data_IF_112302425966
#
_entry.id   IF_112302425966
#
_cell.length_a   1.000
_cell.length_b   1.000
_cell.length_c   1.000
_cell.angle_alpha   90.00
_cell.angle_beta   90.00
_cell.angle_gamma   90.00
#
_symmetry.space_group_name_H-M   'P 1'
#
loop_
_entity.id
_entity.type
_entity.pdbx_description
1 polymer ?
#
# COMPACT_ATOMS: atom_id res chain seq x y z
N UNK A 1 25.75 -22.25 -9.08
CA UNK A 1 25.15 -21.04 -9.27
C UNK A 1 23.95 -20.44 -10.13
N UNK A 2 23.78 -21.34 -11.26
CA UNK A 2 22.47 -20.91 -11.53
C UNK A 2 21.16 -21.08 -11.09
N UNK A 3 21.32 -22.07 -10.16
CA UNK A 3 20.02 -22.75 -9.41
C UNK A 3 19.32 -21.71 -8.59
N UNK A 4 20.51 -21.12 -8.09
CA UNK A 4 20.47 -20.17 -7.22
C UNK A 4 19.83 -19.32 -7.49
N UNK A 5 20.39 -18.30 -8.79
CA UNK A 5 19.93 -17.76 -9.26
C UNK A 5 18.32 -17.27 -9.86
N UNK A 6 17.79 -18.81 -10.50
CA UNK A 6 16.49 -18.76 -11.21
C UNK A 6 15.53 -19.00 -9.91
N UNK A 7 15.95 -19.33 -8.76
CA UNK A 7 14.87 -19.46 -7.40
C UNK A 7 14.81 -17.87 -7.19
N UNK A 8 16.05 -16.86 -6.77
CA UNK A 8 15.68 -15.77 -6.43
C UNK A 8 14.88 -15.30 -7.59
N UNK A 9 15.01 -15.02 -8.90
CA UNK A 9 14.16 -14.11 -10.41
C UNK A 9 12.86 -15.08 -10.29
N UNK A 10 12.78 -15.87 -10.00
CA UNK A 10 11.48 -16.86 -9.69
C UNK A 10 10.53 -16.05 -8.42
N UNK A 11 11.10 -16.09 -7.57
CA UNK A 11 10.56 -15.62 -6.29
C UNK A 11 10.07 -13.61 -6.24
N UNK A 12 10.76 -13.26 -6.88
CA UNK A 12 10.74 -11.45 -7.11
C UNK A 12 9.68 -11.22 -8.35
N UNK A 13 9.16 -12.60 -9.40
CA UNK A 13 8.46 -11.90 -10.11
C UNK A 13 6.81 -12.39 -9.29
N UNK A 14 7.06 -13.53 -8.79
CA UNK A 14 5.77 -13.65 -7.39
C UNK A 14 5.69 -12.66 -6.88
N UNK A 15 6.56 -12.07 -5.84
CA UNK A 15 6.22 -10.66 -5.15
C UNK A 15 5.48 -9.65 -6.03
N UNK A 16 5.96 -9.33 -7.36
CA UNK A 16 5.29 -8.57 -8.37
C UNK A 16 3.72 -8.61 -8.04
N UNK A 17 3.84 -10.23 -9.10
CA UNK A 17 2.40 -10.31 -9.18
C UNK A 17 1.54 -10.11 -7.74
N UNK A 18 1.97 -10.55 -6.27
CA UNK A 18 1.34 -10.60 -5.35
C UNK A 18 0.84 -9.18 -4.59
N UNK A 19 2.08 -8.26 -5.31
CA UNK A 19 1.64 -6.96 -4.84
C UNK A 19 0.82 -6.50 -6.07
N UNK A 20 1.10 -6.04 -7.20
CA UNK A 20 -0.35 -6.24 -8.07
C UNK A 20 -1.91 -6.51 -7.79
N UNK A 21 -1.83 -7.98 -7.16
CA UNK A 21 -3.14 -8.52 -7.03
C UNK A 21 -3.82 -8.03 -5.77
N UNK A 22 -2.52 -7.51 -4.63
CA UNK A 22 -3.03 -7.18 -3.30
C UNK A 22 -3.59 -5.49 -3.58
N UNK A 23 -3.14 -4.52 -4.44
CA UNK A 23 -3.61 -3.43 -4.92
C UNK A 23 -4.68 -3.49 -5.63
N UNK A 24 -5.22 -4.82 -6.77
CA UNK A 24 -6.48 -4.44 -7.20
C UNK A 24 -7.34 -5.26 -5.73
N UNK A 25 -7.31 -5.90 -5.14
CA UNK A 25 -7.99 -6.26 -4.33
C UNK A 25 -8.55 -5.44 -3.26
N UNK A 26 -7.51 -4.61 -2.79
CA UNK A 26 -7.71 -2.88 -1.73
C UNK A 26 -8.70 -1.85 -2.56
N UNK A 27 -8.18 -1.93 -4.00
CA UNK A 27 -8.96 -0.83 -4.53
C UNK A 27 -10.86 -1.41 -4.95
N UNK A 28 -10.70 -2.43 -5.24
CA UNK A 28 -12.46 -3.21 -5.04
C UNK A 28 -13.11 -3.27 -3.88
N UNK A 29 -11.96 -3.16 -3.15
CA UNK A 29 -13.02 -3.65 -1.36
C UNK A 29 -12.67 -2.09 -0.81
N UNK A 30 -12.31 -1.18 -1.08
CA UNK A 30 -12.66 0.02 -0.62
C UNK A 30 -12.78 0.96 -0.94
N UNK A 31 -12.99 1.20 -2.92
CA UNK A 31 -13.43 2.12 -3.44
C UNK A 31 -14.42 2.29 -3.79
N UNK A 32 -15.25 3.46 -2.69
CA UNK A 32 -16.79 4.14 -2.81
C UNK A 32 -17.40 2.63 -1.48
N UNK A 33 -17.04 2.48 -0.48
CA UNK A 33 -17.42 1.09 0.13
C UNK A 33 -16.89 2.14 1.85
N UNK A 34 -17.88 1.49 2.83
CA UNK A 34 -17.81 1.77 4.00
C UNK A 34 -16.80 0.13 4.66
N UNK A 35 -15.87 0.26 5.27
CA UNK A 35 -14.69 -0.49 5.70
C UNK A 35 -15.53 -1.72 5.95
N UNK A 36 -16.35 -1.82 6.92
CA UNK A 36 -17.47 -3.53 7.20
C UNK A 36 -17.08 -4.52 7.01
N UNK A 37 -17.15 -5.07 6.00
CA UNK A 37 -16.67 -6.65 6.13
C UNK A 37 -15.55 -6.24 4.99
N UNK A 38 -15.57 -5.18 4.33
CA UNK A 38 -14.21 -4.99 3.72
C UNK A 38 -13.05 -5.48 4.51
N UNK A 39 -12.60 -4.51 5.59
CA UNK A 39 -11.34 -5.09 6.52
C UNK A 39 -11.39 -6.37 6.24
N UNK A 40 -12.28 -7.27 6.73
CA UNK A 40 -11.94 -8.51 7.41
C UNK A 40 -11.77 -9.08 5.97
N UNK A 41 -12.02 -9.37 5.03
CA UNK A 41 -11.42 -9.68 3.41
C UNK A 41 -10.87 -9.52 3.27
N UNK A 42 -10.09 -8.03 3.37
CA UNK A 42 -8.73 -7.75 3.05
C UNK A 42 -8.09 -8.38 3.52
N UNK A 43 -7.81 -8.23 4.95
CA UNK A 43 -6.60 -9.14 5.66
C UNK A 43 -6.88 -10.51 5.49
N UNK A 44 -8.12 -11.30 5.19
CA UNK A 44 -7.88 -12.69 4.86
C UNK A 44 -6.94 -13.04 3.00
N UNK A 45 -7.15 -11.81 2.44
CA UNK A 45 -6.32 -11.77 1.34
C UNK A 45 -4.55 -11.93 1.65
N UNK A 46 -4.47 -10.96 2.28
CA UNK A 46 -2.90 -10.84 2.86
C UNK A 46 -2.54 -11.62 3.26
N UNK A 47 -3.33 -12.53 4.19
CA UNK A 47 -2.43 -14.22 4.57
C UNK A 47 -2.70 -15.04 3.26
N UNK A 48 -3.36 -14.99 2.65
CA UNK A 48 -3.55 -15.88 1.11
C UNK A 48 -2.26 -15.66 0.70
N UNK A 49 -2.01 -14.59 0.52
CA UNK A 49 -0.78 -13.94 -0.39
C UNK A 49 0.61 -14.07 0.79
N UNK A 50 -0.08 -13.92 2.05
CA UNK A 50 1.41 -14.42 2.50
C UNK A 50 2.14 -16.07 2.38
N UNK A 51 0.75 -16.20 2.64
CA UNK A 51 1.11 -18.21 2.84
C UNK A 51 1.54 -18.62 1.53
N UNK A 52 0.92 -17.85 0.37
CA UNK A 52 1.79 -18.37 -0.91
C UNK A 52 3.36 -18.07 -1.09
N UNK A 53 3.85 -17.06 -0.33
CA UNK A 53 4.97 -16.39 -0.43
C UNK A 53 5.83 -17.48 0.57
N UNK A 54 5.54 -17.55 1.71
CA UNK A 54 5.94 -18.58 2.70
C UNK A 54 5.93 -19.84 2.07
N UNK A 55 5.30 -20.69 1.20
CA UNK A 55 5.23 -21.99 1.26
C UNK A 55 6.08 -22.34 -0.27
N UNK A 56 6.50 -20.75 -0.62
CA UNK A 56 7.33 -20.72 -2.13
C UNK A 56 8.75 -20.51 -1.92
N UNK A 57 9.11 -20.03 -0.57
CA UNK A 57 10.42 -19.73 0.20
C UNK A 57 10.91 -20.89 0.82
N UNK A 58 10.29 -22.06 1.18
CA UNK A 58 10.50 -22.97 2.17
C UNK A 58 10.81 -22.79 3.28
N UNK A 59 10.94 -21.13 3.90
CA UNK A 59 11.00 -21.04 5.34
C UNK A 59 9.93 -21.18 6.36
N UNK A 60 8.45 -21.98 6.13
CA UNK A 60 7.99 -21.98 7.28
C UNK A 60 8.52 -23.43 8.04
N UNK A 61 9.13 -23.45 8.67
CA UNK A 61 10.03 -24.75 9.46
C UNK A 61 8.97 -24.32 10.71
N UNK A 62 7.93 -25.56 11.11
CA UNK A 62 7.32 -25.42 12.50
C UNK A 62 8.54 -25.53 13.56
N UNK A 63 8.36 -24.52 14.06
CA UNK A 63 9.32 -24.52 14.97
C UNK A 63 8.65 -23.92 16.43
N UNK A 64 8.90 -24.37 17.88
CA UNK A 64 8.05 -23.66 18.72
C UNK A 64 8.21 -22.87 18.99
N UNK A 65 9.13 -21.88 18.43
CA UNK A 65 9.37 -20.10 18.47
C UNK A 65 8.31 -19.74 17.15
N UNK A 66 7.78 -20.53 16.60
CA UNK A 66 6.82 -20.20 15.09
C UNK A 66 5.28 -20.52 15.89
N UNK A 67 5.25 -21.06 16.71
CA UNK A 67 3.72 -21.05 17.48
C UNK A 67 3.30 -20.35 17.67
N UNK A 68 3.99 -19.21 18.51
CA UNK A 68 3.88 -18.37 19.45
C UNK A 68 3.48 -16.63 18.11
N UNK A 69 4.26 -16.95 17.15
CA UNK A 69 3.75 -16.48 15.60
C UNK A 69 2.64 -16.19 15.15
N UNK A 70 2.57 -17.60 15.07
CA UNK A 70 1.27 -18.17 14.67
C UNK A 70 0.11 -17.70 15.40
N UNK A 71 0.22 -17.86 16.60
CA UNK A 71 -0.94 -17.27 17.88
C UNK A 71 -1.12 -16.00 17.42
N UNK A 72 -0.47 -14.59 16.90
CA UNK A 72 -0.90 -13.42 16.91
C UNK A 72 -1.24 -13.63 15.76
N UNK A 73 -1.91 -14.49 14.74
CA UNK A 73 -3.32 -14.47 13.76
C UNK A 73 -4.63 -14.44 14.56
N UNK A 74 -4.41 -14.83 15.76
CA UNK A 74 -5.87 -14.86 16.60
C UNK A 74 -6.32 -13.74 16.41
N UNK A 75 -5.63 -12.56 17.48
CA UNK A 75 -5.39 -11.20 17.60
C UNK A 75 -6.06 -10.02 16.31
N UNK A 76 -5.58 -10.28 15.28
CA UNK A 76 -5.00 -9.96 14.23
C UNK A 76 -6.85 -10.12 13.49
N UNK A 77 -7.14 -11.37 13.37
CA UNK A 77 -8.46 -11.81 12.82
C UNK A 77 -9.47 -11.39 13.56
N UNK A 78 -9.34 -11.16 14.44
CA UNK A 78 -10.41 -10.86 16.22
C UNK A 78 -10.86 -9.31 15.63
N UNK A 79 -9.69 -8.40 15.56
CA UNK A 79 -9.55 -7.16 15.00
C UNK A 79 -9.83 -6.79 13.99
N UNK A 80 -9.59 -7.63 13.21
CA UNK A 80 -10.61 -7.09 11.74
C UNK A 80 -12.12 -7.39 11.59
N UNK A 81 -12.36 -8.09 12.11
CA UNK A 81 -13.68 -8.58 12.66
C UNK A 81 -14.56 -7.78 13.29
N UNK A 82 -13.58 -6.65 14.30
CA UNK A 82 -14.70 -5.95 15.42
C UNK A 82 -14.77 -4.62 13.87
N UNK A 83 -14.36 -4.42 13.05
CA UNK A 83 -14.85 -3.59 12.17
C UNK A 83 -16.14 -3.97 11.33
N UNK A 84 -16.19 -5.15 11.54
CA UNK A 84 -17.82 -5.40 10.80
C UNK A 84 -19.03 -5.59 12.61
N UNK A 85 -18.28 -5.98 13.30
CA UNK A 85 -19.31 -5.68 14.12
C UNK A 85 -19.43 -4.54 15.30
N UNK A 86 -18.79 -3.67 14.89
CA UNK A 86 -19.09 -2.47 15.99
C UNK A 86 -18.65 -1.55 15.02
N UNK A 87 -19.81 -0.14 15.00
CA UNK A 87 -20.14 0.53 14.84
C UNK A 87 -18.94 1.96 15.73
N UNK A 88 -17.71 1.96 16.19
CA UNK A 88 -17.14 2.74 17.10
C UNK A 88 -16.20 3.59 16.18
N UNK A 89 -16.16 5.12 15.59
CA UNK A 89 -15.01 6.00 15.09
C UNK A 89 -13.56 5.46 15.96
N UNK A 90 -13.64 5.47 17.20
CA UNK A 90 -12.35 5.58 17.89
C UNK A 90 -11.96 4.48 17.88
N UNK A 91 -12.45 2.98 17.77
CA UNK A 91 -11.58 2.08 18.23
C UNK A 91 -11.61 1.27 16.63
N UNK A 92 -12.36 1.68 15.38
CA UNK A 92 -12.11 1.54 14.09
C UNK A 92 -10.61 2.46 13.62
N UNK A 93 -10.49 3.36 14.00
CA UNK A 93 -9.20 4.48 13.86
C UNK A 93 -8.15 3.46 14.62
N UNK A 94 -7.84 3.13 15.97
CA UNK A 94 -6.59 2.09 16.71
C UNK A 94 -6.87 0.79 16.08
N UNK A 95 -7.76 0.00 15.59
CA UNK A 95 -7.87 -1.28 14.82
C UNK A 95 -7.38 -1.29 13.59
N UNK A 96 -7.47 0.11 12.74
CA UNK A 96 -6.99 0.22 11.68
C UNK A 96 -5.39 0.67 11.85
N UNK A 97 -4.66 0.91 12.64
CA UNK A 97 -3.33 0.99 12.56
C UNK A 97 -2.91 0.02 13.65
N UNK A 98 -3.75 -0.80 14.84
CA UNK A 98 -2.86 -1.89 15.09
C UNK A 98 -2.64 -3.45 14.36
N UNK A 99 -3.90 -3.30 13.55
CA UNK A 99 -3.56 -4.89 12.52
C UNK A 99 -1.99 -4.53 11.68
N UNK A 100 -1.98 -3.50 10.54
CA UNK A 100 -0.93 -3.26 10.19
C UNK A 100 0.33 -3.93 10.84
N UNK A 101 0.58 -3.15 12.23
CA UNK A 101 1.65 -3.42 13.43
C UNK A 101 1.90 -4.88 13.69
N UNK A 102 0.95 -5.29 14.00
CA UNK A 102 0.62 -6.91 14.57
C UNK A 102 1.05 -7.47 13.16
N UNK A 103 0.93 -7.60 12.10
CA UNK A 103 1.02 -8.29 10.92
C UNK A 103 2.36 -7.88 10.90
N UNK A 104 3.22 -7.01 10.44
CA UNK A 104 4.76 -6.39 10.74
C UNK A 104 5.43 -7.48 11.48
N UNK A 105 4.69 -7.25 12.65
CA UNK A 105 5.39 -8.06 13.97
C UNK A 105 5.44 -9.17 13.95
N UNK A 106 4.20 -10.05 13.46
CA UNK A 106 3.96 -11.32 12.74
C UNK A 106 5.17 -11.69 12.11
N UNK A 107 5.12 -11.64 10.86
CA UNK A 107 5.62 -11.24 9.53
C UNK A 107 7.11 -11.40 10.38
N UNK A 108 7.97 -10.52 10.58
CA UNK A 108 9.07 -10.74 11.37
C UNK A 108 9.79 -12.15 12.17
N UNK A 109 8.71 -12.21 13.07
CA UNK A 109 8.64 -13.13 14.26
C UNK A 109 9.02 -14.58 13.36
N UNK A 110 7.99 -14.53 12.35
CA UNK A 110 7.86 -16.51 11.62
C UNK A 110 9.22 -16.16 10.58
N UNK A 111 9.52 -15.24 9.69
CA UNK A 111 10.74 -14.80 9.05
C UNK A 111 12.44 -15.12 10.38
N UNK A 112 12.15 -15.03 11.42
CA UNK A 112 13.09 -14.73 12.39
C UNK A 112 14.69 -13.97 11.90
N UNK A 113 14.24 -12.64 11.52
CA UNK A 113 14.49 -11.38 10.59
C UNK A 113 14.70 -10.72 12.42
N UNK A 114 14.27 -11.12 12.92
CA UNK A 114 14.85 -10.36 14.38
C UNK A 114 15.86 -10.47 15.16
N UNK A 115 16.89 -9.16 14.58
CA UNK A 115 18.48 -9.02 15.81
C UNK A 115 18.54 -9.63 17.52
N UNK A 116 16.47 -9.06 18.04
CA UNK A 116 17.05 -8.72 19.03
C UNK A 116 15.88 -9.46 19.76
N UNK A 117 15.48 -9.37 21.06
CA UNK A 117 14.48 -10.72 21.48
C UNK A 117 13.21 -10.11 21.75
N UNK A 118 12.05 -10.80 21.14
CA UNK A 118 10.31 -10.25 20.96
C UNK A 118 10.21 -9.10 22.15
N UNK A 119 11.01 -9.48 23.22
CA UNK A 119 10.51 -8.86 24.51
C UNK A 119 10.82 -7.65 24.62
N UNK A 120 12.25 -7.07 24.21
CA UNK A 120 13.07 -6.26 24.30
C UNK A 120 12.32 -4.57 23.16
N UNK A 121 12.41 -3.67 24.50
CA UNK A 121 12.26 -2.59 23.33
C UNK A 121 12.89 -1.92 22.11
N UNK A 122 14.21 -2.19 21.74
CA UNK A 122 15.09 -2.77 20.70
C UNK A 122 14.20 -3.16 19.73
N UNK A 123 13.14 -4.13 19.84
CA UNK A 123 12.17 -5.06 19.21
C UNK A 123 10.97 -4.06 17.98
N UNK A 124 10.71 -3.00 18.99
CA UNK A 124 9.90 -2.09 18.73
C UNK A 124 10.27 -0.91 18.14
N UNK A 125 11.54 -0.84 18.31
CA UNK A 125 12.27 -0.03 17.24
C UNK A 125 12.71 -0.29 16.29
N UNK A 126 12.99 -1.96 16.07
CA UNK A 126 13.59 -2.26 14.71
C UNK A 126 12.11 -2.24 14.20
N UNK A 127 11.18 -2.33 14.68
CA UNK A 127 9.82 -2.93 13.60
C UNK A 127 9.62 -1.26 13.30
N UNK A 128 9.63 -0.16 14.20
CA UNK A 128 9.35 1.31 13.32
C UNK A 128 10.71 1.25 12.56
N UNK A 129 11.32 1.08 12.68
CA UNK A 129 12.11 1.28 11.30
C UNK A 129 12.06 0.59 10.03
N UNK A 130 11.44 -0.93 10.14
CA UNK A 130 10.99 -1.70 9.35
C UNK A 130 9.75 -0.72 8.43
N UNK A 131 8.77 -0.61 9.32
CA UNK A 131 7.72 0.18 8.91
C UNK A 131 7.78 1.65 8.25
N UNK A 132 8.50 2.52 8.97
CA UNK A 132 9.14 3.63 8.06
C UNK A 132 10.51 3.87 7.50
N UNK A 133 11.24 3.40 7.83
CA UNK A 133 12.65 3.48 7.06
C UNK A 133 12.86 2.41 5.82
N UNK A 134 12.42 1.34 6.27
CA UNK A 134 12.84 0.16 5.09
C UNK A 134 11.83 0.75 3.85
N UNK A 135 10.45 0.48 4.61
CA UNK A 135 9.40 0.22 3.40
C UNK A 135 9.20 1.95 2.51
N UNK A 136 9.65 3.00 2.93
CA UNK A 136 9.74 4.25 2.19
C UNK A 136 11.15 4.35 1.24
N UNK A 137 11.84 3.90 2.16
CA UNK A 137 13.68 3.35 0.96
C UNK A 137 13.57 2.25 0.06
N UNK A 138 12.79 0.90 0.53
CA UNK A 138 12.67 0.38 -0.71
C UNK A 138 11.02 0.63 -1.64
N UNK A 139 10.19 1.74 -1.47
CA UNK A 139 9.36 1.98 -2.64
C UNK A 139 9.94 2.81 -3.10
N UNK A 140 11.02 3.57 -3.00
CA UNK A 140 11.85 4.28 -4.27
C UNK A 140 12.57 3.75 -5.07
N UNK A 141 13.17 2.45 -4.58
CA UNK A 141 14.18 1.69 -5.73
C UNK A 141 13.20 0.53 -6.81
N UNK A 142 12.33 0.52 -6.95
CA UNK A 142 11.53 0.60 -8.27
C UNK A 142 11.40 1.34 -9.31
N UNK A 143 10.72 2.77 -8.91
CA UNK A 143 11.70 3.67 -9.72
C UNK A 143 12.99 4.34 -10.16
N UNK A 144 14.10 4.19 -9.28
CA UNK A 144 15.60 4.18 -9.29
C UNK A 144 15.78 3.25 -10.75
N UNK A 145 15.42 1.41 -10.43
CA UNK A 145 15.66 0.86 -11.57
C UNK A 145 14.84 1.46 -12.78
N UNK A 146 13.22 1.70 -13.00
CA UNK A 146 12.79 1.83 -14.32
C UNK A 146 13.21 3.16 -14.94
N UNK A 147 14.09 4.54 -13.62
CA UNK A 147 14.80 5.35 -14.62
C UNK A 147 16.02 5.42 -15.62
N UNK A 148 16.62 4.12 -14.14
CA UNK A 148 17.99 3.16 -15.08
C UNK A 148 17.81 2.52 -16.39
N UNK A 149 16.62 1.91 -16.31
CA UNK A 149 16.08 0.98 -17.90
C UNK A 149 15.57 2.13 -18.84
N UNK A 150 14.96 2.78 -18.56
CA UNK A 150 14.28 4.02 -19.13
C UNK A 150 15.78 4.88 -20.28
N UNK A 151 16.62 5.22 -19.26
CA UNK A 151 17.99 5.73 -19.77
C UNK A 151 18.66 4.87 -20.83
N UNK A 152 18.57 3.65 -20.07
CA UNK A 152 19.56 2.66 -21.22
C UNK A 152 18.77 2.16 -22.21
N UNK A 153 17.65 2.30 -22.72
CA UNK A 153 16.96 1.82 -24.08
C UNK A 153 16.75 2.82 -24.60
N UNK A 154 16.46 4.52 -24.06
CA UNK A 154 16.71 5.64 -24.53
C UNK A 154 18.08 6.64 -24.84
N UNK A 155 17.75 6.61 -26.37
CA UNK A 155 19.44 7.76 -26.60
C UNK A 155 19.20 9.22 -25.62
N UNK A 156 20.73 9.63 -25.16
CA UNK A 156 20.91 10.36 -24.15
C UNK A 156 19.81 11.53 -24.65
N UNK A 157 19.80 12.27 -26.53
CA UNK A 157 19.15 13.40 -26.61
C UNK A 157 17.91 12.83 -26.08
N UNK A 158 16.81 11.93 -26.74
CA UNK A 158 15.67 11.21 -26.73
C UNK A 158 15.15 11.51 -25.12
N UNK A 159 15.92 11.03 -24.53
CA UNK A 159 15.98 10.80 -22.54
C UNK A 159 15.60 12.51 -22.30
N UNK A 160 16.81 13.12 -22.84
CA UNK A 160 16.70 14.91 -22.33
C UNK A 160 15.37 15.58 -22.76
N UNK A 161 15.21 14.98 -23.53
CA UNK A 161 13.87 15.52 -24.37
C UNK A 161 12.29 15.21 -23.57
N UNK A 162 12.34 13.36 -23.15
CA UNK A 162 10.98 13.49 -22.87
C UNK A 162 11.37 13.53 -21.02
N UNK A 163 12.37 14.01 -20.94
CA UNK A 163 12.25 14.67 -18.91
C UNK A 163 11.77 15.70 -19.11
N UNK A 164 12.24 16.41 -20.00
CA UNK A 164 11.89 18.05 -20.45
C UNK A 164 10.02 17.99 -20.67
N UNK A 165 9.87 17.03 -21.49
CA UNK A 165 7.94 16.91 -21.62
C UNK A 165 7.18 16.67 -20.05
N UNK A 166 8.26 15.67 -19.57
CA UNK A 166 7.13 15.24 -18.52
C UNK A 166 7.79 15.89 -17.14
N UNK A 167 8.68 16.99 -17.31
CA UNK A 167 8.81 18.28 -16.36
C UNK A 167 7.53 18.82 -16.59
N UNK A 168 7.36 19.75 -18.28
CA UNK A 168 6.01 20.41 -18.72
C UNK A 168 5.37 19.72 -18.26
N UNK A 169 4.65 18.38 -18.76
CA UNK A 169 2.86 17.99 -17.69
C UNK A 169 3.13 17.77 -16.77
N UNK A 170 4.15 17.86 -15.67
CA UNK A 170 3.96 17.61 -14.19
C UNK A 170 3.81 18.70 -13.65
N UNK A 171 4.54 20.08 -14.72
CA UNK A 171 4.12 21.39 -14.21
C UNK A 171 2.22 22.04 -14.83
N UNK A 172 2.51 21.80 -15.65
CA UNK A 172 0.25 21.61 -15.91
C UNK A 172 -0.68 21.26 -15.32
N UNK A 173 -0.24 19.98 -14.73
CA UNK A 173 -1.70 19.27 -14.16
C UNK A 173 -1.72 20.51 -13.07
N UNK A 174 -1.10 20.78 -11.82
CA UNK A 174 -1.76 21.52 -11.22
C UNK A 174 -2.24 22.64 -11.48
N UNK A 175 -1.89 23.48 -12.94
CA UNK A 175 -2.46 24.61 -13.21
C UNK A 175 -3.81 24.27 -13.51
N UNK A 176 -3.92 22.66 -14.58
CA UNK A 176 -4.98 22.61 -14.77
C UNK A 176 -6.15 22.37 -14.17
N UNK A 177 -5.39 21.62 -12.49
CA UNK A 177 -6.59 21.59 -11.82
C UNK A 177 -7.56 22.51 -10.98
N UNK A 178 -6.08 23.95 -10.99
CA UNK A 178 -6.65 24.97 -10.34
C UNK A 178 -7.52 25.57 -11.16
N UNK A 179 -7.09 25.62 -12.86
CA UNK A 179 -8.76 26.39 -13.87
C UNK A 179 -9.81 25.06 -13.87
N UNK A 180 -9.43 24.53 -13.57
CA UNK A 180 -11.08 23.22 -13.51
C UNK A 180 -11.78 23.53 -12.53
N UNK A 181 -11.32 23.71 -11.20
CA UNK A 181 -11.64 23.82 -10.02
C UNK A 181 -12.30 25.53 -9.80
N UNK A 182 -12.23 26.48 -11.00
CA UNK A 182 -12.11 27.90 -11.15
C UNK A 182 -13.47 27.66 -12.17
N UNK A 183 -13.27 27.18 -12.67
CA UNK A 183 -14.20 26.92 -14.03
C UNK A 183 -15.92 26.08 -13.67
N UNK A 184 -15.04 25.04 -12.64
CA UNK A 184 -16.73 24.21 -12.01
C UNK A 184 -16.94 25.25 -11.23
N UNK A 185 -16.95 25.66 -9.87
CA UNK A 185 -17.25 27.17 -9.71
C UNK A 185 -17.80 28.30 -10.38
N UNK A 186 -17.13 28.69 -11.22
CA UNK A 186 -17.42 29.96 -11.98
C UNK A 186 -19.19 29.69 -12.70
N UNK A 187 -19.37 28.02 -13.42
CA UNK A 187 -20.46 27.58 -14.10
C UNK A 187 -21.76 27.33 -13.08
N UNK A 188 -21.63 26.98 -11.95
CA UNK A 188 -22.49 27.21 -10.61
C UNK A 188 -22.71 28.64 -10.40
N UNK A 189 -22.22 29.48 -10.05
CA UNK A 189 -22.45 30.52 -9.76
C UNK A 189 -23.22 31.45 -11.46
N UNK A 190 -22.82 31.07 -11.93
CA UNK A 190 -23.64 31.98 -13.73
C UNK A 190 -24.82 31.52 -13.83
N UNK A 191 -25.03 30.23 -13.14
CA UNK A 191 -26.23 29.23 -12.99
C UNK A 191 -27.40 29.95 -12.31
N UNK A 192 -26.70 30.22 -11.50
CA UNK A 192 -27.33 30.77 -9.97
C UNK A 192 -27.88 32.61 -10.41
N UNK A 193 -26.89 32.86 -11.08
CA UNK A 193 -26.65 34.70 -11.37
C UNK A 193 -27.93 34.83 -12.52
N UNK A 194 -28.07 33.82 -13.46
CA UNK A 194 -29.30 33.63 -14.19
C UNK A 194 -30.35 33.25 -13.87
N UNK A 195 -30.49 32.69 -13.46
CA UNK A 195 -31.74 31.80 -12.46
C UNK A 195 -32.49 33.39 -11.77
N UNK A 196 -31.64 34.56 -11.37
CA UNK A 196 -32.18 35.92 -10.39
C UNK A 196 -32.87 36.63 -11.70
N UNK A 197 -32.14 36.36 -12.82
CA UNK A 197 -32.55 37.66 -13.82
C UNK A 197 -33.93 37.65 -13.89
N UNK A 198 -35.19 36.66 -13.96
CA UNK A 198 -36.08 36.39 -14.50
C UNK A 198 -36.98 36.87 -13.29
N UNK A 199 -36.41 36.80 -12.15
CA UNK A 199 -37.28 37.42 -10.89
C UNK A 199 -37.12 38.98 -10.45
N UNK A 200 -35.95 39.61 -11.52
CA UNK A 200 -36.42 41.13 -11.28
C UNK A 200 -37.32 41.70 -12.21
N UNK A 201 -37.77 41.37 -13.12
CA UNK A 201 -38.88 41.66 -14.24
C UNK A 201 -40.00 41.02 -13.96
N UNK A 202 -40.72 40.43 -12.84
CA UNK A 202 -41.21 40.24 -11.88
C UNK A 202 -42.49 40.86 -10.87
#
# INVERSE_FOLDING_TARGET
MEAQQLQIHRGLRWLWLGSMAIGVLSDYLFYGKAFGISYPLFVFGLYALFFLQAKQQSQLTFSRDQLFAWLLTVPIVLLALTFFLYDNTLFRLLNFLAVPFLFVAQTMLLLKRHRQSWYSLGFAGEMMKTVLLYTLKYTMVPFAFLRHWLKSRMDRRKYGIAVKILAGIGISLPILLVVLTLLTQADGVFGHLLAKIPSLFV
#
